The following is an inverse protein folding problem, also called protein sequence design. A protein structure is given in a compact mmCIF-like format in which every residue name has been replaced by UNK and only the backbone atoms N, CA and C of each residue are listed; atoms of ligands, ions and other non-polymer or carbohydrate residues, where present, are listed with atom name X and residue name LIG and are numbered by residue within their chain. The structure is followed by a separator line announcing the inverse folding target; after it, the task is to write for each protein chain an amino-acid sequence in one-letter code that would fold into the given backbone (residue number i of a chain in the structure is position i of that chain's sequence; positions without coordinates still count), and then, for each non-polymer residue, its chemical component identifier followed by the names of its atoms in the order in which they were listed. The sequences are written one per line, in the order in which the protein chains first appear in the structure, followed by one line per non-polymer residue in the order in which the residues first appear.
data_IF_241066387101
#
_entry.id   IF_241066387101
#
_cell.length_a   1.000
_cell.length_b   1.000
_cell.length_c   1.000
_cell.angle_alpha   90.00
_cell.angle_beta   90.00
_cell.angle_gamma   90.00
#
_symmetry.space_group_name_H-M   'P 1'
#
loop_
_entity.id
_entity.type
_entity.pdbx_description
1 polymer ?
#
# COMPACT_ATOMS: atom_id res chain seq x y z
N UNK A 1 46.76 12.36 -37.70
CA UNK A 1 45.86 12.56 -37.96
C UNK A 1 45.19 12.05 -37.13
N UNK A 2 44.51 13.19 -36.24
CA UNK A 2 44.08 12.69 -35.05
C UNK A 2 42.56 12.44 -35.08
N UNK A 3 41.64 11.13 -34.70
CA UNK A 3 40.28 11.30 -35.19
C UNK A 3 40.03 11.01 -33.68
N UNK A 4 39.80 11.37 -32.65
CA UNK A 4 38.83 10.90 -31.23
C UNK A 4 37.77 11.19 -31.32
N UNK A 5 36.43 10.10 -31.91
CA UNK A 5 35.38 9.94 -31.40
C UNK A 5 34.67 10.62 -30.75
N UNK A 6 34.49 11.90 -30.10
CA UNK A 6 33.52 12.06 -28.89
C UNK A 6 32.33 11.64 -28.98
N UNK A 7 32.43 10.74 -28.15
CA UNK A 7 30.87 10.10 -27.26
C UNK A 7 29.81 11.55 -27.31
N UNK A 8 28.71 12.02 -27.16
CA UNK A 8 28.33 12.65 -26.82
C UNK A 8 27.39 11.85 -25.91
N UNK A 9 27.92 11.79 -24.43
CA UNK A 9 26.64 11.72 -22.99
C UNK A 9 25.26 11.85 -23.20
N UNK A 10 24.29 11.11 -23.43
CA UNK A 10 23.33 11.55 -23.46
C UNK A 10 22.53 12.53 -22.45
N UNK A 11 21.74 13.27 -22.46
CA UNK A 11 21.83 14.33 -21.71
C UNK A 11 20.99 13.84 -20.15
N UNK A 12 21.26 14.17 -19.03
CA UNK A 12 20.90 13.82 -17.89
C UNK A 12 19.83 13.90 -17.50
N UNK A 13 18.45 12.95 -17.08
CA UNK A 13 17.46 13.23 -16.84
C UNK A 13 17.12 14.59 -15.89
N UNK A 14 15.68 15.13 -15.95
CA UNK A 14 15.37 16.44 -15.01
C UNK A 14 15.97 16.39 -13.93
N UNK A 15 17.07 16.52 -12.88
CA UNK A 15 17.03 16.81 -11.44
C UNK A 15 15.47 17.10 -11.06
N UNK A 16 15.30 16.75 -10.13
CA UNK A 16 13.83 16.99 -9.26
C UNK A 16 13.95 18.45 -8.45
N UNK A 17 12.78 19.31 -8.81
CA UNK A 17 12.91 20.33 -7.66
C UNK A 17 13.79 20.36 -5.98
N UNK A 18 14.37 21.61 -6.01
CA UNK A 18 15.26 21.07 -4.74
C UNK A 18 14.32 21.08 -3.33
N UNK A 19 12.68 21.26 -3.58
CA UNK A 19 12.17 21.28 -2.73
C UNK A 19 11.33 19.36 -2.61
N UNK A 20 11.76 19.02 -3.61
CA UNK A 20 11.39 17.86 -3.77
C UNK A 20 12.59 16.47 -2.82
N UNK A 21 13.68 17.46 -3.59
CA UNK A 21 14.86 16.25 -3.18
C UNK A 21 15.12 16.21 -1.55
N UNK A 22 14.40 17.88 -0.74
CA UNK A 22 14.44 18.01 0.57
C UNK A 22 13.32 17.16 1.04
N UNK A 23 12.15 16.65 0.74
CA UNK A 23 11.41 16.16 1.00
C UNK A 23 11.61 14.76 1.14
N UNK A 24 12.02 14.25 -0.15
CA UNK A 24 12.34 13.01 -0.34
C UNK A 24 14.13 12.52 1.20
N UNK A 25 14.57 13.23 1.20
CA UNK A 25 16.08 13.11 2.16
C UNK A 25 15.33 13.30 3.91
N UNK A 26 14.46 14.26 3.75
CA UNK A 26 13.74 14.21 5.16
C UNK A 26 13.09 12.43 5.50
N UNK A 27 12.30 11.86 4.54
CA UNK A 27 11.65 10.43 4.47
C UNK A 27 12.27 9.65 4.40
N UNK A 28 13.66 9.69 3.52
CA UNK A 28 14.45 8.81 3.25
C UNK A 28 15.52 8.57 4.90
N UNK A 29 15.66 9.69 5.59
CA UNK A 29 16.09 9.71 6.97
C UNK A 29 15.35 9.24 7.75
N UNK A 30 14.27 9.46 8.12
CA UNK A 30 13.36 9.11 8.86
C UNK A 30 12.89 7.57 8.98
N UNK A 31 12.79 7.35 8.02
CA UNK A 31 13.01 5.49 7.22
C UNK A 31 14.09 5.10 8.25
N UNK A 32 15.11 5.33 8.00
CA UNK A 32 16.21 4.83 8.45
C UNK A 32 16.44 4.81 10.01
N UNK A 33 16.11 5.98 10.69
CA UNK A 33 16.00 6.23 12.01
C UNK A 33 14.79 5.46 12.69
N UNK A 34 13.60 5.10 11.70
CA UNK A 34 12.43 4.56 12.39
C UNK A 34 12.88 2.87 12.38
N UNK A 35 13.84 2.68 11.47
CA UNK A 35 14.45 0.77 11.31
C UNK A 35 15.58 1.08 12.75
N UNK A 36 16.06 1.70 12.73
CA UNK A 36 17.82 1.70 13.65
C UNK A 36 17.18 2.27 15.25
N UNK A 37 16.11 2.94 15.44
CA UNK A 37 15.75 3.03 16.90
C UNK A 37 14.91 2.91 16.86
N UNK A 38 13.57 2.46 16.48
CA UNK A 38 11.99 2.51 16.50
C UNK A 38 11.41 3.67 16.38
N UNK A 39 10.02 3.44 15.42
CA UNK A 39 9.19 5.08 15.35
C UNK A 39 8.83 5.67 16.81
N UNK A 40 8.58 4.97 17.68
CA UNK A 40 8.51 5.31 18.82
C UNK A 40 9.63 6.52 19.55
N UNK A 41 10.86 5.46 19.73
CA UNK A 41 12.02 6.77 20.40
C UNK A 41 12.56 7.57 19.25
N UNK A 42 12.44 8.11 18.56
CA UNK A 42 12.54 8.72 17.18
C UNK A 42 11.81 9.81 17.02
N UNK A 43 12.32 11.21 16.97
CA UNK A 43 11.73 12.46 17.13
C UNK A 43 11.71 13.62 15.54
N UNK A 44 10.57 14.37 15.50
CA UNK A 44 11.22 15.17 14.18
C UNK A 44 12.25 16.34 14.19
N UNK A 45 12.74 16.42 16.01
CA UNK A 45 14.17 17.23 16.23
C UNK A 45 15.03 16.17 15.72
N UNK A 46 15.30 15.03 16.05
CA UNK A 46 16.12 13.64 15.57
C UNK A 46 16.89 13.80 13.84
N UNK A 47 15.20 13.74 13.68
CA UNK A 47 15.14 13.52 12.09
C UNK A 47 15.82 14.59 11.39
N UNK A 48 15.57 15.98 11.66
CA UNK A 48 15.90 17.34 11.46
C UNK A 48 17.39 17.31 11.07
N UNK A 49 17.72 16.98 12.75
CA UNK A 49 19.55 17.04 12.38
C UNK A 49 20.45 15.98 11.98
N UNK A 50 19.79 14.94 12.17
CA UNK A 50 20.10 13.86 11.06
C UNK A 50 20.33 13.87 9.37
N UNK A 51 19.31 14.89 8.95
CA UNK A 51 18.92 14.79 7.67
C UNK A 51 19.65 16.43 7.58
N UNK A 52 20.24 17.29 8.69
CA UNK A 52 21.19 18.14 7.73
C UNK A 52 20.12 19.30 8.04
N UNK A 53 18.99 19.64 7.85
CA UNK A 53 17.84 20.46 7.87
C UNK A 53 17.51 21.16 9.08
N UNK A 54 17.13 22.42 9.38
CA UNK A 54 16.24 23.17 10.39
C UNK A 54 15.28 22.17 10.78
N UNK A 55 14.77 22.14 11.99
CA UNK A 55 13.64 21.20 12.37
C UNK A 55 12.10 22.22 12.17
N UNK A 56 12.28 23.77 11.75
CA UNK A 56 11.26 24.05 11.02
C UNK A 56 11.17 23.79 9.60
N UNK A 57 11.89 23.20 8.72
CA UNK A 57 12.16 23.14 7.56
C UNK A 57 11.52 21.85 7.13
N UNK A 58 12.04 20.61 8.41
CA UNK A 58 11.41 19.22 8.49
C UNK A 58 9.85 19.40 9.05
N UNK A 59 9.42 20.34 9.52
CA UNK A 59 8.00 20.39 9.93
C UNK A 59 7.15 21.48 8.89
N UNK A 60 7.68 21.86 8.00
CA UNK A 60 7.47 22.43 6.26
C UNK A 60 6.81 21.41 5.67
N UNK A 61 7.78 20.33 5.25
CA UNK A 61 7.05 19.35 4.81
C UNK A 61 6.35 18.34 5.10
N UNK A 62 6.43 17.76 6.83
CA UNK A 62 5.92 16.62 7.59
C UNK A 62 5.52 17.52 9.03
N UNK A 63 4.02 18.00 8.80
CA UNK A 63 3.62 18.45 9.86
C UNK A 63 3.93 17.43 11.32
N UNK A 64 4.12 16.04 10.93
CA UNK A 64 4.42 15.13 11.96
C UNK A 64 4.93 14.24 11.76
N UNK A 65 5.27 13.02 13.29
CA UNK A 65 6.23 11.69 12.25
C UNK A 65 4.92 10.72 11.65
N UNK A 66 3.78 10.81 12.14
CA UNK A 66 2.86 10.04 11.38
C UNK A 66 2.32 10.67 10.05
N UNK A 67 2.47 12.14 9.99
CA UNK A 67 2.86 12.11 8.14
C UNK A 67 4.11 11.95 7.75
N UNK A 68 5.26 11.62 8.26
CA UNK A 68 6.16 10.64 7.43
C UNK A 68 5.38 9.09 7.16
N UNK A 69 5.09 8.44 7.87
CA UNK A 69 4.74 7.24 7.89
C UNK A 69 3.61 7.47 6.62
N UNK A 70 2.47 8.55 6.35
CA UNK A 70 2.02 8.24 5.60
C UNK A 70 2.39 8.90 3.97
N UNK A 71 3.69 9.69 3.77
CA UNK A 71 4.63 10.25 2.96
C UNK A 71 5.26 8.80 2.40
N UNK A 72 5.13 7.78 3.44
CA UNK A 72 5.87 6.43 3.15
C UNK A 72 4.99 5.28 2.13
N UNK A 73 4.01 5.51 2.70
CA UNK A 73 2.85 4.72 2.17
C UNK A 73 2.26 5.35 1.06
N UNK A 74 2.62 6.91 0.76
CA UNK A 74 2.33 7.84 -0.84
C UNK A 74 3.63 6.64 -1.42
N UNK A 75 4.41 6.80 -1.44
CA UNK A 75 5.47 6.30 -1.76
C UNK A 75 5.76 4.92 -2.08
N UNK A 76 5.28 3.62 -1.17
CA UNK A 76 5.46 2.35 -1.52
C UNK A 76 4.07 2.51 -2.38
N UNK A 77 3.05 2.89 -2.49
CA UNK A 77 1.99 2.79 -3.73
C UNK A 77 2.49 3.51 -4.36
N UNK A 78 3.26 4.33 -5.10
CA UNK A 78 3.53 5.33 -6.30
C UNK A 78 4.93 3.90 -6.96
N UNK A 79 5.31 3.31 -6.27
CA UNK A 79 6.48 2.59 -6.50
C UNK A 79 6.11 1.34 -7.25
N UNK A 80 4.88 0.63 -6.08
CA UNK A 80 3.71 -0.51 -6.39
C UNK A 80 3.36 -0.68 -8.20
N UNK A 81 2.57 0.91 -8.25
CA UNK A 81 2.22 1.04 -9.51
C UNK A 81 3.25 1.55 -11.03
N UNK A 82 4.41 2.06 -10.57
CA UNK A 82 5.53 1.93 -11.50
C UNK A 82 5.78 0.54 -11.69
N UNK A 83 5.75 -0.52 -10.33
CA UNK A 83 6.43 -1.78 -10.98
C UNK A 83 5.44 -2.35 -11.69
N UNK A 84 4.25 -2.59 -11.70
CA UNK A 84 2.95 -3.19 -12.25
C UNK A 84 2.87 -2.96 -13.77
N UNK A 85 3.00 -1.65 -13.63
CA UNK A 85 2.65 -0.97 -15.51
C UNK A 85 2.81 -2.34 -16.15
N UNK A 86 4.34 -2.65 -16.29
CA UNK A 86 4.60 -3.65 -17.24
C UNK A 86 3.94 -4.94 -17.18
N UNK A 87 3.18 -5.09 -16.30
CA UNK A 87 2.35 -6.54 -15.91
C UNK A 87 1.20 -6.47 -16.59
N UNK A 88 0.32 -5.16 -16.03
CA UNK A 88 -1.14 -4.62 -16.33
C UNK A 88 -0.98 -4.55 -17.70
N UNK A 89 -0.29 -3.10 -18.58
CA UNK A 89 0.10 -2.94 -19.87
C UNK A 89 0.54 -3.50 -20.82
N UNK A 90 1.47 -4.39 -20.34
CA UNK A 90 2.49 -5.58 -21.31
C UNK A 90 1.35 -6.51 -22.14
N UNK A 91 0.14 -6.67 -21.94
CA UNK A 91 -1.12 -7.08 -23.00
C UNK A 91 -1.50 -8.51 -22.17
N UNK A 92 -1.49 -8.38 -20.66
CA UNK A 92 -1.39 -9.55 -20.24
C UNK A 92 -2.94 -9.56 -19.85
N UNK A 93 -4.03 -11.18 -20.49
CA UNK A 93 -5.26 -11.20 -19.65
C UNK A 93 -5.54 -12.74 -18.71
N UNK A 94 -4.82 -12.79 -18.87
CA UNK A 94 -5.23 -13.48 -17.60
C UNK A 94 -5.25 -13.50 -16.67
N UNK A 95 -6.12 -13.10 -15.91
CA UNK A 95 -6.70 -12.91 -14.36
C UNK A 95 -5.36 -13.93 -13.18
N UNK A 96 -4.74 -15.01 -13.68
CA UNK A 96 -4.21 -15.38 -12.74
C UNK A 96 -3.01 -15.00 -12.98
N UNK A 97 -2.35 -14.37 -14.26
CA UNK A 97 -0.53 -14.10 -14.37
C UNK A 97 -1.12 -12.41 -13.73
N UNK A 98 -2.09 -11.51 -13.81
CA UNK A 98 -2.58 -10.37 -13.12
C UNK A 98 -2.17 -10.00 -12.07
N UNK A 99 -3.03 -11.26 -11.18
CA UNK A 99 -3.39 -11.29 -9.47
C UNK A 99 -1.87 -11.63 -9.16
N UNK A 100 -0.77 -12.53 -9.55
CA UNK A 100 0.29 -13.48 -9.75
C UNK A 100 1.33 -12.34 -9.37
N UNK A 101 1.46 -11.36 -10.71
CA UNK A 101 2.59 -10.49 -10.85
C UNK A 101 1.79 -8.95 -10.67
N UNK A 102 0.78 -8.80 -9.90
CA UNK A 102 0.58 -7.39 -9.12
C UNK A 102 1.31 -8.10 -7.66
N UNK A 103 1.19 -8.69 -7.04
CA UNK A 103 1.78 -9.21 -5.24
C UNK A 103 2.93 -9.66 -5.49
N UNK A 104 3.65 -10.01 -6.59
CA UNK A 104 4.97 -10.61 -6.66
C UNK A 104 5.59 -9.11 -7.16
N UNK A 105 5.14 -8.22 -7.36
CA UNK A 105 5.64 -6.91 -7.65
C UNK A 105 5.71 -6.13 -6.26
N UNK A 106 4.59 -6.37 -5.81
CA UNK A 106 4.65 -5.45 -4.26
C UNK A 106 5.62 -6.08 -3.51
N UNK A 107 5.74 -7.76 -3.45
CA UNK A 107 6.57 -7.81 -2.33
C UNK A 107 8.69 -7.56 -3.10
N UNK A 108 8.84 -7.57 -3.85
CA UNK A 108 9.71 -6.98 -4.81
C UNK A 108 10.05 -5.28 -4.38
N UNK A 109 8.89 -4.37 -4.36
CA UNK A 109 9.16 -3.31 -3.42
C UNK A 109 9.51 -3.64 -1.85
N UNK A 110 8.37 -4.27 -1.54
CA UNK A 110 8.60 -3.71 0.32
C UNK A 110 9.58 -4.79 0.50
N UNK A 111 10.61 -5.36 -0.13
CA UNK A 111 11.31 -6.22 0.76
C UNK A 111 12.20 -5.31 1.81
N UNK A 112 13.08 -4.37 1.07
CA UNK A 112 14.02 -3.71 1.35
C UNK A 112 13.56 -2.98 3.16
N UNK A 113 12.05 -2.95 3.18
CA UNK A 113 11.57 -2.49 4.26
C UNK A 113 10.81 -3.69 5.06
N UNK A 114 11.04 -4.72 4.88
CA UNK A 114 10.57 -6.00 5.46
C UNK A 114 10.97 -5.60 7.49
N UNK A 115 12.29 -5.38 7.42
CA UNK A 115 12.72 -5.20 9.23
C UNK A 115 11.64 -3.94 9.48
N UNK A 116 12.15 -3.03 8.74
CA UNK A 116 10.86 -1.53 9.46
C UNK A 116 9.59 -2.03 9.22
N UNK A 117 9.14 -3.30 8.66
CA UNK A 117 7.69 -3.49 9.10
C UNK A 117 7.00 -4.04 9.70
N UNK A 118 8.30 -4.78 10.05
CA UNK A 118 7.79 -6.29 11.39
C UNK A 118 7.75 -4.94 12.43
N UNK A 119 9.10 -4.31 12.91
CA UNK A 119 8.69 -3.70 14.01
C UNK A 119 7.88 -2.34 14.23
N UNK A 120 7.20 -2.04 13.11
CA UNK A 120 6.55 -1.19 12.57
C UNK A 120 5.22 -1.42 13.07
N UNK A 121 4.86 -2.54 12.62
CA UNK A 121 3.62 -2.97 12.64
C UNK A 121 2.75 -3.02 13.96
N UNK A 122 3.35 -3.09 15.06
CA UNK A 122 2.76 -2.70 16.23
C UNK A 122 2.05 -1.51 16.44
N UNK A 123 2.31 -0.54 15.65
CA UNK A 123 2.10 1.01 16.11
C UNK A 123 1.58 0.93 14.74
N UNK A 124 0.72 0.60 13.65
CA UNK A 124 0.03 0.42 11.98
C UNK A 124 -1.04 -0.59 12.83
N UNK A 125 -1.01 -1.45 13.60
CA UNK A 125 -2.01 -2.59 14.08
C UNK A 125 -2.90 -2.32 15.35
N UNK A 126 -2.78 -0.88 15.48
CA UNK A 126 -3.64 -0.11 16.82
C UNK A 126 -4.84 0.38 15.33
N UNK A 127 -5.94 -0.20 16.03
CA UNK A 127 -7.31 0.10 15.04
C UNK A 127 -7.39 1.78 15.05
N UNK A 128 -7.38 2.22 16.60
CA UNK A 128 -7.61 3.90 16.41
C UNK A 128 -6.22 4.62 15.95
N UNK A 129 -4.72 4.60 15.81
CA UNK A 129 -4.33 5.14 15.04
C UNK A 129 -3.91 5.32 13.62
N UNK A 130 -3.71 6.83 13.39
CA UNK A 130 -3.87 7.44 11.78
C UNK A 130 -2.72 6.98 11.14
N UNK A 131 -1.49 5.63 12.07
CA UNK A 131 -1.07 5.01 10.79
C UNK A 131 -1.62 3.26 10.32
N UNK A 132 -2.64 3.12 10.87
CA UNK A 132 -2.95 1.99 10.47
C UNK A 132 -3.58 2.05 9.01
N UNK A 133 -3.05 0.96 7.74
CA UNK A 133 -3.62 1.21 6.68
C UNK A 133 -5.14 1.17 6.04
N UNK A 134 -5.78 1.28 7.32
CA UNK A 134 -7.17 1.33 7.16
C UNK A 134 -7.23 2.72 7.96
N UNK A 135 -7.03 3.67 8.83
CA UNK A 135 -7.21 4.72 8.99
C UNK A 135 -7.85 5.99 8.24
N UNK A 136 -8.65 6.97 8.13
CA UNK A 136 -8.96 7.79 7.20
C UNK A 136 -7.61 8.83 6.81
N UNK A 137 -6.49 8.98 7.44
CA UNK A 137 -5.67 9.32 7.58
C UNK A 137 -4.57 8.52 5.82
N UNK A 138 -4.82 7.50 6.16
CA UNK A 138 -4.02 6.65 4.77
C UNK A 138 -5.15 6.54 3.72
N UNK A 139 -6.24 7.55 3.47
CA UNK A 139 -7.35 7.62 2.32
C UNK A 139 -6.58 7.02 0.85
N UNK A 140 -5.58 8.52 1.09
CA UNK A 140 -4.65 8.32 -0.24
C UNK A 140 -4.51 7.24 -1.01
N UNK A 141 -2.94 6.59 -0.25
CA UNK A 141 -2.52 5.44 -0.23
C UNK A 141 -3.31 4.20 -0.59
N UNK A 142 -4.30 3.98 0.06
CA UNK A 142 -5.63 2.95 -0.16
C UNK A 142 -6.17 2.85 -1.11
N UNK A 143 -6.79 3.88 -1.49
CA UNK A 143 -7.36 4.23 -3.00
C UNK A 143 -6.45 4.06 -4.03
N UNK A 144 -5.17 4.81 -4.22
CA UNK A 144 -3.95 3.94 -5.08
C UNK A 144 -3.86 2.61 -5.55
N UNK A 145 -3.75 2.18 -3.66
CA UNK A 145 -3.48 0.33 -3.83
C UNK A 145 -5.09 -0.18 -4.68
N UNK A 146 -5.90 0.10 -4.14
CA UNK A 146 -7.36 -0.69 -4.47
C UNK A 146 -7.23 -0.23 -6.18
N UNK A 147 -6.81 1.09 -6.72
CA UNK A 147 -6.85 1.58 -8.03
C UNK A 147 -5.67 0.34 -8.96
N UNK A 148 -5.06 0.18 -8.16
CA UNK A 148 -4.11 -1.18 -9.05
C UNK A 148 -4.77 -2.74 -9.32
N UNK A 149 -5.77 -2.85 -8.20
CA UNK A 149 -6.47 -3.98 -8.08
C UNK A 149 -7.68 -3.71 -9.36
N UNK A 150 -8.25 -2.14 -9.06
CA UNK A 150 -9.30 -2.34 -10.50
C UNK A 150 -8.69 -2.61 -11.44
N UNK A 151 -7.19 -2.03 -11.95
CA UNK A 151 -6.44 -2.43 -13.26
C UNK A 151 -6.03 -3.87 -13.32
N UNK A 152 -6.13 -4.67 -12.53
CA UNK A 152 -6.23 -6.11 -12.33
C UNK A 152 -7.48 -6.81 -12.99
N UNK A 153 -8.43 -6.41 -12.44
CA UNK A 153 -9.59 -6.76 -13.09
C UNK A 153 -9.95 -6.30 -14.26
N UNK A 154 -10.44 -5.02 -14.78
CA UNK A 154 -10.62 -4.29 -16.13
C UNK A 154 -9.57 -4.54 -17.14
N UNK A 155 -8.40 -4.91 -17.09
CA UNK A 155 -7.64 -5.18 -18.14
C UNK A 155 -7.63 -7.19 -18.06
N UNK A 156 -8.82 -7.74 -17.65
CA UNK A 156 -8.77 -9.80 -17.51
C UNK A 156 -9.34 -9.76 -18.75
N UNK A 157 -9.45 -11.18 -19.02
CA UNK A 157 -10.47 -11.60 -20.31
C UNK A 157 -11.39 -12.69 -19.52
N UNK A 158 -11.50 -12.24 -17.87
CA UNK A 158 -12.93 -12.69 -17.01
C UNK A 158 -14.12 -12.15 -17.03
N UNK A 159 -15.31 -12.76 -17.00
CA UNK A 159 -16.50 -12.68 -17.02
C UNK A 159 -16.53 -12.56 -15.34
N UNK A 160 -17.36 -11.40 -14.88
CA UNK A 160 -17.63 -11.17 -13.43
C UNK A 160 -18.89 -10.86 -13.60
N UNK A 161 -19.43 -11.32 -12.14
CA UNK A 161 -20.47 -10.91 -12.06
C UNK A 161 -20.83 -9.37 -11.90
N UNK A 162 -21.45 -8.57 -12.29
CA UNK A 162 -21.50 -7.05 -12.22
C UNK A 162 -21.53 -6.42 -10.70
N UNK A 163 -22.50 -7.28 -9.71
CA UNK A 163 -22.68 -6.79 -8.32
C UNK A 163 -21.67 -7.27 -7.27
N UNK A 164 -20.59 -7.93 -8.48
CA UNK A 164 -19.03 -8.38 -7.18
C UNK A 164 -18.51 -7.63 -8.19
N UNK A 165 -18.39 -7.29 -9.40
CA UNK A 165 -17.09 -6.15 -9.97
C UNK A 165 -17.27 -4.76 -9.21
N UNK A 166 -17.89 -4.44 -8.44
CA UNK A 166 -17.81 -3.40 -7.73
C UNK A 166 -16.81 -3.28 -6.35
N UNK A 167 -17.03 -4.20 -5.44
CA UNK A 167 -16.79 -4.78 -4.46
C UNK A 167 -15.30 -5.36 -4.81
N UNK A 168 -14.81 -6.43 -5.64
CA UNK A 168 -13.90 -6.95 -6.14
C UNK A 168 -12.46 -6.28 -6.15
N UNK A 169 -12.19 -5.04 -6.04
CA UNK A 169 -11.10 -4.09 -5.62
C UNK A 169 -10.37 -4.23 -4.55
N UNK A 170 -11.48 -3.66 -4.04
CA UNK A 170 -11.16 -3.76 -2.14
C UNK A 170 -11.49 -4.86 -1.54
N UNK A 171 -11.82 -6.09 -2.03
CA UNK A 171 -11.47 -7.43 -1.63
C UNK A 171 -9.99 -7.96 -2.22
N UNK A 172 -9.56 -7.81 -2.92
CA UNK A 172 -8.28 -7.86 -3.61
C UNK A 172 -7.16 -7.30 -2.74
N UNK A 173 -7.35 -6.05 -2.61
CA UNK A 173 -6.76 -4.87 -1.54
C UNK A 173 -7.06 -5.80 -0.33
N UNK A 174 -7.97 -6.32 0.26
CA UNK A 174 -8.14 -6.99 1.71
C UNK A 174 -6.88 -8.07 1.75
N UNK A 175 -7.18 -9.10 0.38
CA UNK A 175 -6.27 -10.21 0.55
C UNK A 175 -4.80 -9.14 0.35
N UNK A 176 -4.63 -8.56 0.00
CA UNK A 176 -3.03 -8.51 -0.26
C UNK A 176 -2.87 -7.64 1.38
N UNK A 177 -3.40 -7.18 1.95
CA UNK A 177 -3.67 -6.52 3.52
C UNK A 177 -2.94 -8.07 4.44
N UNK A 178 -3.77 -8.70 4.14
CA UNK A 178 -3.89 -10.34 4.55
C UNK A 178 -1.94 -11.10 4.15
N UNK A 179 -1.78 -10.78 2.76
CA UNK A 179 -0.29 -11.04 2.48
C UNK A 179 0.48 -10.36 2.77
N UNK A 180 0.61 -8.79 2.88
CA UNK A 180 2.12 -7.68 4.17
C UNK A 180 1.43 -8.27 5.30
N UNK A 181 0.47 -8.82 6.44
CA UNK A 181 0.40 -9.00 7.64
C UNK A 181 1.14 -10.48 7.19
N UNK A 182 1.25 -11.85 6.50
CA UNK A 182 1.83 -13.00 6.44
C UNK A 182 2.81 -12.65 6.01
N UNK A 183 3.54 -11.55 5.39
CA UNK A 183 5.18 -11.10 4.70
C UNK A 183 5.76 -10.62 5.97
N UNK A 184 5.08 -10.05 7.16
CA UNK A 184 5.97 -9.38 8.01
C UNK A 184 6.16 -10.07 9.01
N UNK A 185 5.49 -11.49 9.38
CA UNK A 185 6.20 -12.40 9.77
C UNK A 185 6.78 -13.83 9.15
N UNK A 186 7.24 -13.86 8.10
CA UNK A 186 7.84 -14.38 6.98
C UNK A 186 9.29 -14.38 7.74
N UNK A 187 10.09 -15.04 8.38
CA UNK A 187 11.50 -15.39 8.39
C UNK A 187 12.28 -16.22 7.38
N UNK A 188 11.75 -16.75 5.96
CA UNK A 188 12.40 -17.70 5.46
C UNK A 188 13.21 -16.42 4.75
N UNK A 189 14.49 -16.75 3.99
CA UNK A 189 14.95 -16.14 3.47
C UNK A 189 14.32 -14.94 1.65
N UNK A 190 14.78 -13.80 2.08
CA UNK A 190 14.06 -13.16 1.18
C UNK A 190 12.41 -13.04 0.71
N UNK A 191 11.85 -13.56 1.97
CA UNK A 191 10.25 -14.01 2.25
C UNK A 191 10.33 -15.21 0.87
N UNK A 192 10.40 -16.09 0.74
CA UNK A 192 10.70 -17.12 0.00
C UNK A 192 9.11 -17.72 0.31
N UNK A 193 8.48 -18.01 1.70
CA UNK A 193 7.25 -18.19 1.89
C UNK A 193 6.10 -17.30 1.16
N UNK A 194 6.48 -16.13 1.11
CA UNK A 194 5.30 -15.15 1.01
C UNK A 194 5.18 -15.04 -0.54
N UNK A 195 6.61 -15.43 -1.04
CA UNK A 195 6.13 -15.59 -2.54
C UNK A 195 5.42 -16.79 -2.66
N UNK A 196 5.78 -17.64 -2.26
CA UNK A 196 5.07 -19.14 -2.12
C UNK A 196 3.47 -19.31 -2.10
N UNK A 197 2.99 -18.44 -1.08
CA UNK A 197 1.70 -18.22 -1.00
C UNK A 197 1.11 -17.21 -2.15
N UNK A 198 1.71 -16.51 -2.56
CA UNK A 198 1.27 -15.59 -3.99
C UNK A 198 0.86 -16.85 -5.00
N UNK A 199 2.30 -17.42 -5.50
CA UNK A 199 1.97 -18.37 -5.96
C UNK A 199 0.72 -19.25 -6.18
N UNK A 200 0.48 -19.29 -5.07
CA UNK A 200 -0.39 -20.89 -4.56
C UNK A 200 -2.28 -20.01 -4.73
N UNK A 201 -2.17 -18.38 -3.40
CA UNK A 201 -3.17 -17.94 -3.74
C UNK A 201 -3.98 -17.37 -5.07
N UNK A 202 -2.97 -16.96 -6.04
CA UNK A 202 -3.29 -16.40 -7.38
C UNK A 202 -4.13 -17.36 -7.98
N UNK A 203 -4.23 -18.77 -8.29
CA UNK A 203 -5.05 -19.32 -9.03
C UNK A 203 -6.34 -20.05 -7.98
N UNK A 204 -6.35 -19.65 -6.81
CA UNK A 204 -7.67 -19.99 -6.05
C UNK A 204 -8.84 -18.77 -6.26
N UNK A 205 -7.97 -17.30 -6.08
CA UNK A 205 -8.61 -16.27 -6.21
C UNK A 205 -8.92 -16.03 -7.65
N UNK A 206 -8.73 -16.65 -8.11
CA UNK A 206 -8.89 -16.17 -9.66
C UNK A 206 -10.40 -17.48 -10.12
N UNK A 207 -9.93 -18.60 -9.91
CA UNK A 207 -10.77 -19.42 -9.68
C UNK A 207 -12.13 -19.00 -8.95
N UNK A 208 -11.81 -18.27 -8.02
CA UNK A 208 -13.23 -18.33 -7.09
C UNK A 208 -14.09 -16.49 -7.53
N UNK A 209 -13.12 -16.10 -8.47
CA UNK A 209 -13.73 -14.60 -9.10
C UNK A 209 -14.74 -15.58 -10.29
N UNK A 210 -13.81 -16.10 -11.19
CA UNK A 210 -14.30 -16.69 -12.63
C UNK A 210 -15.80 -17.66 -12.19
N UNK A 211 -15.89 -18.29 -10.46
CA UNK A 211 -16.54 -18.87 -10.67
C UNK A 211 -17.84 -17.95 -10.06
N UNK A 212 -17.84 -16.91 -9.65
CA UNK A 212 -19.00 -15.77 -9.00
C UNK A 212 -20.03 -15.70 -10.43
N UNK A 213 -19.60 -15.90 -11.50
CA UNK A 213 -20.41 -15.55 -12.61
C UNK A 213 -21.83 -16.63 -13.02
N UNK A 214 -21.46 -17.53 -11.99
CA UNK A 214 -22.25 -19.00 -11.98
C UNK A 214 -23.94 -18.40 -11.04
N UNK A 215 -25.14 -18.82 -11.91
CA UNK A 215 -26.31 -18.04 -11.33
C UNK A 215 -26.36 -18.76 -9.49
N UNK A 216 -25.92 -20.32 -9.37
CA UNK A 216 -26.03 -20.67 -8.27
C UNK A 216 -25.58 -20.01 -7.25
N UNK A 217 -24.16 -19.35 -7.46
CA UNK A 217 -23.72 -18.72 -6.32
C UNK A 217 -24.28 -17.01 -6.47
N UNK A 218 -25.15 -16.13 -6.84
CA UNK A 218 -25.51 -15.07 -7.07
C UNK A 218 -25.91 -14.74 -5.54
N UNK A 219 -26.53 -15.80 -4.73
CA UNK A 219 -27.16 -15.10 -3.27
C UNK A 219 -25.91 -15.04 -2.67
N UNK A 220 -24.76 -15.77 -2.48
CA UNK A 220 -23.36 -15.80 -2.40
C UNK A 220 -22.97 -14.58 -2.19
N UNK A 221 -22.55 -14.25 -3.69
CA UNK A 221 -22.04 -13.10 -4.02
C UNK A 221 -22.73 -11.61 -3.62
N UNK A 222 -24.02 -11.42 -3.75
CA UNK A 222 -24.90 -10.76 -3.27
C UNK A 222 -24.90 -10.60 -1.66
N UNK A 223 -24.43 -11.65 -0.57
CA UNK A 223 -24.55 -11.52 0.90
C UNK A 223 -22.97 -11.26 0.95
N UNK A 224 -21.90 -11.11 0.41
CA UNK A 224 -20.26 -11.09 0.23
C UNK A 224 -20.32 -9.78 -0.30
N UNK A 225 -20.79 -8.95 -1.25
CA UNK A 225 -21.37 -7.86 -1.15
C UNK A 225 -22.11 -6.79 -0.18
N UNK A 226 -23.03 -7.32 0.32
CA UNK A 226 -23.87 -6.87 1.43
C UNK A 226 -22.93 -6.47 2.86
N UNK A 227 -22.37 -7.57 3.40
CA UNK A 227 -20.72 -7.50 4.02
C UNK A 227 -20.30 -6.86 4.01
N UNK A 228 -19.78 -6.78 2.64
CA UNK A 228 -18.70 -5.59 2.73
C UNK A 228 -19.04 -4.15 2.14
N UNK A 229 -20.16 -4.07 2.09
CA UNK A 229 -21.04 -2.58 2.04
C UNK A 229 -21.01 -1.92 3.28
N UNK A 230 -21.54 -3.23 4.33
CA UNK A 230 -21.80 -2.97 5.91
C UNK A 230 -20.82 -2.71 6.80
N UNK A 231 -19.28 -3.20 6.53
CA UNK A 231 -18.26 -3.99 7.27
C UNK A 231 -17.28 -2.89 6.51
N UNK A 232 -16.93 -3.01 5.64
CA UNK A 232 -15.79 -2.27 5.01
C UNK A 232 -15.67 -0.87 5.19
N UNK A 233 -14.31 -0.33 5.79
CA UNK A 233 -14.04 1.29 6.29
C UNK A 233 -14.29 1.77 5.02
N UNK A 234 -15.38 2.06 4.19
CA UNK A 234 -15.67 3.26 3.27
C UNK A 234 -15.08 4.62 3.96
N UNK A 235 -14.34 5.75 3.46
CA UNK A 235 -13.74 6.67 4.34
C UNK A 235 -15.01 7.56 5.07
N UNK A 236 -16.14 7.49 4.43
CA UNK A 236 -17.62 7.77 4.86
C UNK A 236 -18.10 6.84 6.43
N UNK A 237 -17.91 5.63 5.99
CA UNK A 237 -17.86 4.64 7.71
C UNK A 237 -17.41 4.68 9.19
N UNK A 238 -15.92 4.97 8.52
CA UNK A 238 -15.37 5.41 9.92
C UNK A 238 -15.50 6.44 10.44
N UNK A 239 -15.80 7.40 9.50
CA UNK A 239 -15.90 8.67 10.67
C UNK A 239 -17.55 8.43 11.25
N UNK A 240 -18.51 7.92 11.31
CA UNK A 240 -19.59 7.83 11.71
C UNK A 240 -19.14 7.13 12.85
N UNK A 241 -18.34 6.14 13.35
CA UNK A 241 -18.33 5.31 14.38
C UNK A 241 -17.83 6.40 15.26
N UNK A 242 -16.86 6.69 15.24
CA UNK A 242 -15.62 7.95 16.17
C UNK A 242 -16.80 9.16 16.91
N UNK A 243 -17.69 8.90 16.79
CA UNK A 243 -18.28 9.41 17.90
C UNK A 243 -18.68 9.06 19.03
N UNK A 244 -17.48 9.02 20.57
CA UNK A 244 -18.45 8.58 21.74
C UNK A 244 -20.10 9.03 22.02
N UNK A 245 -20.59 7.94 22.21
CA UNK A 245 -21.99 8.57 22.97
C UNK A 245 -21.82 9.55 24.29
N UNK A 246 -22.24 10.78 24.08
CA UNK A 246 -21.93 11.28 25.44
C UNK A 246 -22.99 10.20 26.25
N UNK A 247 -22.72 9.89 26.90
CA UNK A 247 -23.61 9.41 28.08
C UNK A 247 -23.88 10.33 29.35
N UNK A 248 -24.94 11.45 29.28
CA UNK A 248 -25.26 12.75 30.12
C UNK A 248 -25.10 12.09 31.50
N UNK A 249 -24.92 12.69 32.64
CA UNK A 249 -24.59 12.38 34.02
C UNK A 249 -26.38 11.86 34.38
N UNK A 250 -26.28 11.01 34.95
CA UNK A 250 -27.75 11.09 35.70
C UNK A 250 -27.66 11.98 36.94
N UNK A 251 -28.44 13.22 37.16
CA UNK A 251 -28.76 13.94 38.26
C UNK A 251 -29.43 12.82 39.52
N UNK A 252 -28.74 12.85 40.23
CA UNK A 252 -29.61 12.55 41.62
C UNK A 252 -30.17 13.95 42.28
#
# INVERSE_FOLDING_TARGET
MKDAKEEKKAPDAPKAPKSEQTRTLILETALRLFRDRGYDKTTMRAIAQEAGVSVGNAYYYFASKEHLVQGFYDRIAEEHQAAVEAVLEGGEKELVARIRGVLLAWLDIAEPYHEFAAQFFKNAADPDSPLSPFSPESEGPREAAIDVHRRVISGASVKVDPELSEALPQLLWLQQMGLVLFWVYDRSEHAANSRRLVERLAPVTARAISLSRFRLLRPLVKETHELLADFMPTAAGMAASGRPRRTAPKKD
#
